data_IF_917500913955
#
_entry.id   IF_917500913955
#
_cell.length_a   1.000
_cell.length_b   1.000
_cell.length_c   1.000
_cell.angle_alpha   90.00
_cell.angle_beta   90.00
_cell.angle_gamma   90.00
#
_symmetry.space_group_name_H-M   'P 1'
#
loop_
_entity.id
_entity.type
_entity.pdbx_description
1 polymer ?
#
# COMPACT_ATOMS: atom_id res chain seq x y z
N UNK A 1 48.19 -46.20 -18.36
CA UNK A 1 46.87 -46.64 -17.95
C UNK A 1 46.25 -45.01 -18.20
N UNK A 2 45.40 -44.84 -18.51
CA UNK A 2 44.95 -43.50 -18.77
C UNK A 2 43.42 -43.86 -17.51
N UNK A 3 43.52 -42.81 -16.88
CA UNK A 3 42.35 -42.60 -16.63
C UNK A 3 41.82 -40.74 -17.17
N UNK A 4 41.43 -40.32 -17.88
CA UNK A 4 40.89 -39.15 -17.89
C UNK A 4 39.02 -39.36 -18.63
N UNK A 5 38.35 -39.10 -17.81
CA UNK A 5 37.06 -38.52 -17.88
C UNK A 5 36.70 -37.27 -17.24
N UNK A 6 36.51 -36.27 -17.40
CA UNK A 6 36.17 -35.21 -16.73
C UNK A 6 34.26 -35.25 -16.61
N UNK A 7 33.13 -35.71 -15.93
CA UNK A 7 32.04 -35.88 -15.98
C UNK A 7 31.42 -34.23 -15.94
N UNK A 8 30.93 -34.18 -17.15
CA UNK A 8 30.47 -32.49 -17.15
C UNK A 8 28.78 -32.96 -16.87
N UNK A 9 28.49 -32.14 -15.75
CA UNK A 9 27.26 -32.19 -15.61
C UNK A 9 26.42 -30.98 -16.37
N UNK A 10 25.26 -31.65 -16.70
CA UNK A 10 24.23 -30.97 -17.71
C UNK A 10 22.92 -30.79 -16.79
N UNK A 11 22.45 -29.28 -16.71
CA UNK A 11 21.20 -29.44 -15.94
C UNK A 11 20.10 -29.13 -17.58
N UNK A 12 19.06 -29.63 -17.22
CA UNK A 12 18.23 -29.94 -18.52
C UNK A 12 17.12 -29.63 -17.80
N UNK A 13 16.11 -28.54 -18.46
CA UNK A 13 15.42 -27.40 -18.06
C UNK A 13 14.16 -27.82 -19.10
N UNK A 14 13.00 -27.69 -18.61
CA UNK A 14 12.14 -28.02 -20.00
C UNK A 14 10.89 -26.98 -19.93
N UNK A 15 11.38 -26.23 -20.59
CA UNK A 15 9.84 -25.02 -20.49
C UNK A 15 9.35 -25.38 -22.38
N UNK A 16 7.51 -25.31 -22.12
CA UNK A 16 6.63 -25.84 -22.80
C UNK A 16 7.63 -25.54 -24.61
N UNK A 17 7.74 -26.57 -24.39
CA UNK A 17 8.33 -27.28 -26.25
C UNK A 17 9.91 -27.27 -26.42
N UNK A 18 10.60 -26.86 -25.73
CA UNK A 18 12.15 -26.51 -25.80
C UNK A 18 13.00 -27.19 -24.40
N UNK A 19 13.94 -27.69 -25.15
CA UNK A 19 15.06 -28.22 -24.18
C UNK A 19 16.18 -27.51 -24.08
N UNK A 20 16.22 -26.57 -22.98
CA UNK A 20 18.39 -26.08 -22.74
C UNK A 20 18.40 -26.58 -22.17
N UNK A 21 19.89 -26.87 -22.15
CA UNK A 21 21.37 -27.59 -21.77
C UNK A 21 22.10 -26.83 -21.59
N UNK A 22 22.30 -26.74 -19.90
CA UNK A 22 23.62 -25.28 -19.37
C UNK A 22 24.41 -26.29 -19.26
N UNK A 23 25.84 -26.24 -19.46
CA UNK A 23 26.76 -26.92 -19.41
C UNK A 23 27.58 -26.11 -17.82
N UNK A 24 27.19 -27.17 -16.68
CA UNK A 24 28.33 -26.47 -15.60
C UNK A 24 29.60 -27.05 -15.16
N UNK A 25 30.65 -26.08 -14.60
CA UNK A 25 31.56 -26.26 -14.29
C UNK A 25 32.15 -26.02 -12.72
N UNK A 26 32.09 -27.18 -12.65
CA UNK A 26 32.51 -27.99 -11.10
C UNK A 26 33.93 -27.03 -11.09
N UNK A 27 34.13 -25.59 -10.93
CA UNK A 27 35.51 -25.25 -10.23
C UNK A 27 35.16 -24.22 -9.28
N UNK A 28 35.12 -24.03 -8.23
CA UNK A 28 35.29 -22.99 -7.14
C UNK A 28 33.64 -22.94 -5.97
N UNK A 29 32.96 -24.32 -5.71
CA UNK A 29 32.53 -24.63 -4.77
C UNK A 29 33.21 -25.31 -3.57
N UNK A 30 33.90 -24.84 -3.21
CA UNK A 30 34.15 -25.36 -1.96
C UNK A 30 35.11 -23.55 -1.23
N UNK A 31 34.00 -23.37 -0.32
CA UNK A 31 34.11 -22.77 0.86
C UNK A 31 33.51 -21.25 1.13
N UNK A 32 32.25 -21.33 1.48
CA UNK A 32 32.06 -20.46 2.18
C UNK A 32 30.40 -20.09 1.78
N UNK A 33 29.34 -20.87 3.09
CA UNK A 33 28.56 -20.56 2.52
C UNK A 33 27.75 -19.43 3.83
N UNK A 34 28.35 -18.53 3.93
CA UNK A 34 27.93 -17.85 4.52
C UNK A 34 28.24 -15.98 3.98
N UNK A 35 28.92 -16.05 2.72
CA UNK A 35 29.26 -15.09 1.81
C UNK A 35 28.09 -14.32 0.91
N UNK A 36 28.08 -13.08 1.45
CA UNK A 36 26.67 -12.28 0.84
C UNK A 36 26.93 -12.49 -0.68
N UNK A 37 28.16 -12.73 -1.47
CA UNK A 37 28.33 -12.79 -2.30
C UNK A 37 27.28 -14.15 -3.40
N UNK A 38 26.69 -15.11 -2.09
CA UNK A 38 26.17 -16.26 -3.07
C UNK A 38 24.72 -15.53 -2.91
N UNK A 39 24.03 -14.45 -2.14
CA UNK A 39 22.83 -14.08 -2.17
C UNK A 39 22.91 -13.09 -3.10
N UNK A 40 23.44 -12.40 -3.55
CA UNK A 40 23.68 -11.50 -4.87
C UNK A 40 23.44 -11.96 -6.12
N UNK A 41 24.12 -13.61 -6.05
CA UNK A 41 24.20 -14.91 -7.34
C UNK A 41 22.87 -14.68 -7.49
N UNK A 42 22.59 -15.57 -6.50
CA UNK A 42 21.17 -16.23 -6.53
C UNK A 42 20.72 -14.89 -7.22
N UNK A 43 20.08 -13.88 -6.68
CA UNK A 43 18.85 -12.95 -6.85
C UNK A 43 19.88 -12.28 -8.39
N UNK A 44 20.60 -12.61 -8.59
CA UNK A 44 20.93 -12.25 -10.12
C UNK A 44 20.45 -12.98 -11.24
N UNK A 45 20.47 -14.18 -10.98
CA UNK A 45 20.41 -15.44 -12.07
C UNK A 45 18.54 -16.01 -11.89
N UNK A 46 18.08 -15.03 -10.84
CA UNK A 46 16.24 -15.56 -10.42
C UNK A 46 15.92 -14.43 -11.51
N UNK A 47 16.40 -13.20 -11.53
CA UNK A 47 16.18 -12.07 -12.42
C UNK A 47 16.58 -12.37 -14.12
N UNK A 48 17.83 -12.75 -14.36
CA UNK A 48 17.94 -13.36 -15.81
C UNK A 48 16.84 -14.58 -16.22
N UNK A 49 16.53 -15.32 -15.64
CA UNK A 49 15.59 -16.32 -15.83
C UNK A 49 14.25 -15.98 -15.87
N UNK A 50 13.30 -15.24 -14.84
CA UNK A 50 11.71 -14.45 -15.29
C UNK A 50 11.41 -13.59 -16.01
N UNK A 51 12.89 -12.53 -16.19
CA UNK A 51 12.32 -12.10 -17.06
C UNK A 51 12.01 -11.33 -18.69
N UNK A 52 11.92 -12.77 -19.21
CA UNK A 52 12.46 -12.76 -20.97
C UNK A 52 10.34 -13.14 -21.29
N UNK A 53 9.48 -13.99 -20.52
CA UNK A 53 8.77 -14.82 -20.34
C UNK A 53 7.51 -13.53 -19.53
N UNK A 54 7.82 -13.02 -19.05
CA UNK A 54 6.84 -12.16 -18.27
C UNK A 54 6.44 -10.70 -19.13
N UNK A 55 7.65 -10.69 -20.02
CA UNK A 55 8.05 -9.42 -21.14
C UNK A 55 6.40 -9.27 -22.16
N UNK A 56 5.78 -10.28 -22.13
CA UNK A 56 5.27 -10.15 -23.28
C UNK A 56 3.61 -9.95 -22.67
N UNK A 57 3.38 -9.80 -21.51
CA UNK A 57 1.91 -10.17 -21.01
C UNK A 57 2.01 -8.71 -20.25
N UNK A 58 2.59 -8.11 -19.82
CA UNK A 58 2.51 -7.18 -18.83
C UNK A 58 2.01 -5.51 -19.30
N UNK A 59 2.74 -5.31 -20.56
CA UNK A 59 2.87 -4.31 -21.03
C UNK A 59 1.67 -3.76 -21.97
N UNK A 60 0.45 -4.71 -21.93
CA UNK A 60 -0.72 -4.04 -22.61
C UNK A 60 -1.31 -2.90 -22.34
N UNK A 61 -0.93 -2.08 -21.66
CA UNK A 61 -1.73 -0.18 -21.04
C UNK A 61 -0.25 0.64 -22.04
N UNK A 62 0.63 0.35 -22.41
CA UNK A 62 1.63 1.11 -22.47
C UNK A 62 2.32 0.63 -24.09
N UNK A 63 1.78 -0.35 -25.04
CA UNK A 63 1.89 -1.19 -26.15
C UNK A 63 0.52 -0.70 -26.87
N UNK A 64 -0.51 -0.62 -25.92
CA UNK A 64 -1.63 -0.01 -26.95
C UNK A 64 -2.06 1.56 -26.87
N UNK A 65 -1.33 2.40 -28.09
CA UNK A 65 -1.50 3.47 -28.42
C UNK A 65 -2.62 4.22 -27.89
N UNK A 66 -3.89 3.58 -28.28
CA UNK A 66 -5.07 4.48 -28.25
C UNK A 66 -5.42 4.50 -26.58
N UNK A 67 -4.93 3.42 -25.75
CA UNK A 67 -4.96 3.24 -24.30
C UNK A 67 -3.70 4.66 -23.36
N UNK A 68 -2.46 4.52 -24.09
CA UNK A 68 -1.61 5.37 -23.42
C UNK A 68 -2.03 7.30 -23.76
N UNK A 69 -2.40 7.30 -25.18
CA UNK A 69 -2.99 8.63 -25.69
C UNK A 69 -4.20 8.64 -24.65
N UNK A 70 -5.15 7.97 -24.48
CA UNK A 70 -6.43 8.15 -22.95
C UNK A 70 -5.95 8.80 -21.79
N UNK A 71 -4.87 8.21 -21.86
CA UNK A 71 -4.36 8.36 -20.14
C UNK A 71 -3.66 9.63 -20.37
N UNK A 72 -2.80 9.80 -21.12
CA UNK A 72 -2.32 11.24 -20.96
C UNK A 72 -3.37 12.52 -21.52
N UNK A 73 -4.70 12.54 -22.30
CA UNK A 73 -5.45 12.83 -22.36
C UNK A 73 -6.29 13.13 -21.06
N UNK A 74 -6.37 12.09 -20.24
CA UNK A 74 -7.12 11.94 -19.15
C UNK A 74 -5.95 12.87 -18.24
N UNK A 75 -5.23 12.74 -17.76
CA UNK A 75 -3.86 13.74 -17.10
C UNK A 75 -3.76 15.17 -17.13
N UNK A 76 -4.63 15.60 -18.33
CA UNK A 76 -4.43 16.95 -18.46
C UNK A 76 -5.96 17.51 -17.51
N UNK A 77 -6.91 16.76 -17.75
CA UNK A 77 -8.67 17.18 -17.45
C UNK A 77 -8.68 17.68 -16.44
N UNK A 78 -8.51 17.20 -15.17
CA UNK A 78 -9.03 18.22 -13.62
C UNK A 78 -7.95 18.11 -12.44
N UNK A 79 -7.89 19.12 -12.09
CA UNK A 79 -7.20 18.91 -10.34
C UNK A 79 -8.09 19.18 -9.21
N UNK A 80 -8.42 18.81 -8.13
CA UNK A 80 -9.31 18.59 -7.15
C UNK A 80 -8.89 17.91 -5.60
N UNK A 81 -8.66 18.92 -4.71
CA UNK A 81 -8.08 19.74 -3.54
C UNK A 81 -8.85 18.86 -2.62
N UNK A 82 -7.28 18.35 -1.50
CA UNK A 82 -7.64 18.64 -0.10
C UNK A 82 -7.39 17.17 0.74
N UNK A 83 -7.37 16.95 2.16
CA UNK A 83 -7.57 15.93 3.05
C UNK A 83 -7.64 13.85 2.54
N UNK A 84 -6.83 13.57 3.46
CA UNK A 84 -6.48 11.88 3.64
C UNK A 84 -7.85 11.70 3.68
N UNK A 85 -8.22 10.92 2.49
CA UNK A 85 -9.68 11.15 2.29
C UNK A 85 -10.58 9.84 2.85
N UNK A 86 -12.09 10.20 3.22
CA UNK A 86 -13.57 9.39 3.40
C UNK A 86 -13.43 8.61 2.04
N UNK A 87 -13.46 7.70 1.92
CA UNK A 87 -14.11 6.75 0.41
C UNK A 87 -15.37 6.56 0.65
N UNK A 88 -16.25 7.11 -0.05
CA UNK A 88 -17.58 6.83 -0.01
C UNK A 88 -18.53 8.38 0.08
N UNK A 89 -19.16 8.50 -0.78
CA UNK A 89 -20.31 9.80 -0.90
C UNK A 89 -21.04 9.90 -0.14
N UNK A 90 -21.68 10.57 0.99
CA UNK A 90 -23.02 10.59 1.23
C UNK A 90 -24.38 10.69 0.11
N UNK A 91 -24.62 9.37 -0.15
CA UNK A 91 -25.57 9.09 -1.00
C UNK A 91 -25.74 7.91 -1.93
N UNK A 92 -24.75 7.14 -2.02
CA UNK A 92 -24.83 5.42 -2.59
C UNK A 92 -24.97 5.67 -4.01
N UNK A 93 -24.08 5.38 -4.81
CA UNK A 93 -24.01 4.38 -6.31
C UNK A 93 -22.88 4.05 -6.58
N UNK A 94 -21.76 5.07 -6.64
CA UNK A 94 -20.53 5.28 -7.71
C UNK A 94 -19.14 4.81 -6.90
N UNK A 95 -18.85 4.60 -5.26
CA UNK A 95 -17.89 4.49 -5.11
C UNK A 95 -18.13 2.78 -4.63
N UNK A 96 -16.63 1.99 -5.38
CA UNK A 96 -17.01 0.51 -4.71
C UNK A 96 -16.55 0.19 -2.68
N UNK A 97 -16.07 1.28 -2.70
CA UNK A 97 -15.21 1.30 -1.16
C UNK A 97 -16.60 2.33 -0.38
N UNK A 98 -16.86 2.02 1.07
CA UNK A 98 -17.71 2.57 2.10
C UNK A 98 -17.49 2.72 3.16
N UNK A 99 -18.17 3.39 4.00
CA UNK A 99 -18.09 3.54 5.22
C UNK A 99 -18.42 2.16 5.97
N UNK A 100 -17.92 1.43 7.07
CA UNK A 100 -18.42 0.21 7.60
C UNK A 100 -19.75 -0.29 8.33
N UNK A 101 -20.57 -0.47 7.87
CA UNK A 101 -22.38 -0.76 8.34
C UNK A 101 -22.11 -0.49 9.41
N UNK A 102 -23.40 0.38 10.24
CA UNK A 102 -23.56 0.06 11.67
C UNK A 102 -24.84 -0.99 12.01
N UNK A 103 -24.37 -1.92 13.09
CA UNK A 103 -24.85 -2.50 14.04
C UNK A 103 -26.49 -2.30 13.72
N UNK A 104 -27.14 -3.38 14.82
CA UNK A 104 -28.81 -2.98 14.66
C UNK A 104 -28.82 -2.04 15.38
N UNK A 105 -27.98 -1.32 16.50
CA UNK A 105 -28.18 -0.93 17.69
C UNK A 105 -27.54 0.57 17.22
N UNK A 106 -27.37 0.68 15.87
CA UNK A 106 -26.44 2.27 15.21
C UNK A 106 -25.13 2.18 15.56
N UNK A 107 -24.52 1.42 16.48
CA UNK A 107 -22.96 1.25 15.95
C UNK A 107 -22.39 0.60 15.04
N UNK A 108 -21.11 1.18 14.60
CA UNK A 108 -20.27 0.59 13.65
C UNK A 108 -19.25 -0.26 14.27
N UNK A 109 -18.85 -1.53 14.43
CA UNK A 109 -17.70 -2.32 14.92
C UNK A 109 -17.37 -3.43 13.28
N UNK A 110 -16.39 -3.13 13.85
CA UNK A 110 -15.46 -3.63 12.57
C UNK A 110 -15.44 -5.15 13.01
N UNK A 111 -16.07 -6.02 12.43
CA UNK A 111 -15.71 -7.11 12.91
C UNK A 111 -13.78 -7.79 12.57
N UNK A 112 -13.33 -8.37 13.12
CA UNK A 112 -11.65 -8.93 12.82
C UNK A 112 -11.55 -10.52 13.00
N UNK A 113 -10.86 -10.95 12.34
CA UNK A 113 -10.15 -12.50 13.23
C UNK A 113 -9.06 -12.39 12.85
N UNK A 114 -8.28 -13.40 13.29
CA UNK A 114 -6.59 -13.68 13.00
C UNK A 114 -6.72 -14.66 11.85
N UNK A 115 -5.81 -15.14 11.39
CA UNK A 115 -5.53 -15.98 10.33
C UNK A 115 -5.30 -17.47 11.32
N UNK A 116 -4.75 -17.28 12.26
CA UNK A 116 -4.30 -18.59 12.96
C UNK A 116 -3.90 -17.87 14.32
N UNK A 117 -3.39 -18.72 15.48
CA UNK A 117 -3.44 -18.55 16.53
C UNK A 117 -2.04 -17.68 17.14
N UNK A 118 -1.10 -18.84 16.37
CA UNK A 118 0.16 -18.27 16.68
C UNK A 118 0.29 -16.26 15.85
N UNK A 119 -0.10 -16.16 14.81
CA UNK A 119 -0.75 -14.62 14.99
C UNK A 119 -0.96 -14.07 15.54
N UNK A 120 -2.30 -14.54 16.06
CA UNK A 120 -2.94 -13.33 16.90
C UNK A 120 -1.70 -13.05 18.17
N UNK A 121 -1.75 -14.01 18.48
CA UNK A 121 -0.57 -14.71 19.82
C UNK A 121 0.53 -13.17 19.58
N UNK A 122 1.01 -13.62 18.32
CA UNK A 122 2.52 -12.18 18.05
C UNK A 122 1.92 -11.05 17.85
N UNK A 123 1.08 -10.65 17.15
CA UNK A 123 0.75 -9.18 16.66
C UNK A 123 -0.63 -8.42 17.23
N UNK A 124 -1.72 -9.40 18.27
CA UNK A 124 -2.96 -8.99 18.65
C UNK A 124 -2.26 -7.56 19.65
N UNK A 125 -1.50 -7.71 20.34
CA UNK A 125 -0.84 -6.46 21.20
C UNK A 125 -0.75 -4.97 20.65
N UNK A 126 0.12 -5.44 19.04
CA UNK A 126 0.17 -4.24 18.04
C UNK A 126 -1.00 -3.74 17.68
N UNK A 127 -1.62 -4.77 16.98
CA UNK A 127 -3.33 -4.25 16.76
C UNK A 127 -4.02 -3.54 17.65
N UNK A 128 -3.73 -3.83 18.78
CA UNK A 128 -4.90 -3.38 20.06
C UNK A 128 -4.08 -2.05 20.62
N UNK A 129 -2.86 -2.05 20.45
CA UNK A 129 -2.15 -0.35 21.13
C UNK A 129 -2.08 0.17 19.94
N UNK A 130 -2.18 0.34 18.26
CA UNK A 130 -2.64 0.57 17.21
C UNK A 130 -3.91 1.02 17.50
N UNK A 131 -4.54 0.40 17.38
CA UNK A 131 -6.26 0.57 17.69
C UNK A 131 -6.72 2.19 19.25
N UNK A 132 -5.67 1.86 19.96
CA UNK A 132 -5.77 3.09 21.11
C UNK A 132 -5.85 4.19 20.68
N UNK A 133 -4.73 4.19 19.99
CA UNK A 133 -3.77 5.41 19.32
C UNK A 133 -5.62 6.18 18.63
N UNK A 134 -6.08 5.65 17.95
CA UNK A 134 -7.27 6.22 17.77
C UNK A 134 -8.54 6.39 18.08
N UNK A 135 -9.12 5.45 19.49
CA UNK A 135 -9.41 5.90 20.55
C UNK A 135 -9.21 6.40 21.70
N UNK A 136 -8.35 7.15 22.30
CA UNK A 136 -8.14 7.70 22.75
C UNK A 136 -8.23 9.32 22.56
N UNK A 137 -7.88 9.40 21.44
CA UNK A 137 -8.29 10.88 20.94
C UNK A 137 -9.59 11.09 20.05
N UNK A 138 -10.63 9.85 19.70
CA UNK A 138 -11.69 9.96 18.80
C UNK A 138 -12.94 9.91 20.57
N UNK A 139 -12.62 9.07 21.62
CA UNK A 139 -13.31 8.74 22.68
C UNK A 139 -14.62 7.78 22.42
N UNK A 140 -15.19 7.11 23.04
CA UNK A 140 -16.34 6.63 22.91
C UNK A 140 -17.41 6.77 21.94
N UNK A 141 -17.82 5.90 21.27
CA UNK A 141 -19.20 6.27 20.83
C UNK A 141 -20.43 6.65 21.28
N UNK A 142 -21.05 7.90 20.44
CA UNK A 142 -22.07 8.34 21.46
C UNK A 142 -22.06 9.66 21.01
N UNK A 143 -23.18 10.53 21.28
CA UNK A 143 -23.55 11.74 20.91
C UNK A 143 -22.55 12.75 20.80
N UNK A 144 -21.84 12.85 22.35
CA UNK A 144 -21.03 13.69 22.90
C UNK A 144 -20.00 14.07 21.93
N UNK A 145 -19.39 12.30 21.75
CA UNK A 145 -18.19 12.40 20.82
C UNK A 145 -18.15 12.43 18.99
N UNK A 146 -19.87 12.37 18.67
CA UNK A 146 -20.27 12.67 17.19
C UNK A 146 -19.57 10.98 16.49
N UNK A 147 -19.73 10.63 16.78
CA UNK A 147 -19.40 9.60 15.86
C UNK A 147 -20.21 8.14 16.86
N UNK A 148 -20.39 7.45 15.62
CA UNK A 148 -20.48 5.79 15.98
C UNK A 148 -19.77 4.70 15.95
N UNK A 149 -18.49 4.89 15.51
CA UNK A 149 -17.84 3.73 15.59
C UNK A 149 -17.06 3.53 17.05
N UNK A 150 -17.36 2.17 17.27
CA UNK A 150 -17.40 1.47 18.94
C UNK A 150 -16.30 0.79 18.97
N UNK A 151 -15.27 0.60 17.73
CA UNK A 151 -14.24 -0.50 17.83
C UNK A 151 -13.90 -1.18 17.31
N UNK A 152 -12.79 -2.26 17.41
CA UNK A 152 -12.55 -4.02 16.27
C UNK A 152 -13.41 -5.08 17.39
N UNK A 153 -14.01 -6.13 17.02
CA UNK A 153 -14.53 -6.73 18.09
C UNK A 153 -14.34 -8.46 17.18
N UNK A 154 -13.62 -8.95 17.88
CA UNK A 154 -13.82 -10.90 17.55
C UNK A 154 -14.62 -11.06 17.85
N UNK A 155 -15.24 -12.31 16.76
CA UNK A 155 -16.23 -13.27 17.17
C UNK A 155 -15.84 -14.56 18.17
N UNK A 156 -16.23 -14.70 19.26
CA UNK A 156 -15.76 -15.25 20.47
C UNK A 156 -16.27 -16.67 20.30
N UNK A 157 -15.70 -18.01 20.53
CA UNK A 157 -15.81 -19.37 20.83
C UNK A 157 -16.39 -19.83 22.27
N UNK A 158 -17.18 -21.01 22.59
CA UNK A 158 -17.43 -20.97 23.96
C UNK A 158 -16.82 -21.15 25.05
N UNK A 159 -15.85 -20.55 25.21
CA UNK A 159 -14.67 -20.13 25.49
C UNK A 159 -14.45 -18.59 26.10
N UNK A 160 -14.98 -17.86 25.13
CA UNK A 160 -14.57 -16.50 25.24
C UNK A 160 -13.33 -16.27 24.58
N UNK A 161 -12.65 -17.27 23.43
CA UNK A 161 -11.78 -16.99 22.86
C UNK A 161 -11.96 -16.44 21.57
N UNK A 162 -11.30 -15.50 21.04
CA UNK A 162 -11.60 -15.18 19.15
C UNK A 162 -11.37 -16.52 18.54
N UNK A 163 -12.78 -16.45 17.85
CA UNK A 163 -12.38 -17.25 16.61
C UNK A 163 -11.68 -16.65 15.59
N UNK A 164 -10.82 -17.53 14.91
CA UNK A 164 -9.71 -17.82 13.96
C UNK A 164 -10.81 -17.54 12.14
N UNK A 165 -10.42 -16.69 11.46
CA UNK A 165 -10.77 -16.99 10.27
C UNK A 165 -10.47 -18.21 9.37
N UNK A 166 -9.73 -19.12 9.96
CA UNK A 166 -9.23 -20.24 8.97
C UNK A 166 -9.41 -21.23 9.84
N UNK A 167 -10.12 -22.65 9.76
CA UNK A 167 -9.81 -23.97 10.57
C UNK A 167 -8.65 -24.62 10.00
N UNK A 168 -8.08 -24.39 8.98
CA UNK A 168 -7.17 -25.43 8.48
C UNK A 168 -5.91 -24.24 8.63
N UNK A 169 -5.02 -25.19 8.73
CA UNK A 169 -3.52 -24.06 8.32
C UNK A 169 -3.49 -23.76 6.80
N UNK A 170 -3.45 -24.63 6.00
CA UNK A 170 -3.30 -23.54 4.85
C UNK A 170 -4.17 -22.74 4.24
N UNK A 171 -4.95 -22.35 5.11
CA UNK A 171 -5.71 -21.12 5.20
C UNK A 171 -6.84 -21.36 3.91
N UNK A 172 -7.60 -22.57 3.63
CA UNK A 172 -8.51 -22.54 2.38
C UNK A 172 -9.72 -22.86 2.88
N UNK A 173 -9.67 -23.47 4.27
CA UNK A 173 -11.01 -23.18 4.77
C UNK A 173 -11.82 -22.63 5.57
N UNK A 174 -12.54 -21.15 5.13
CA UNK A 174 -12.83 -20.19 6.11
C UNK A 174 -13.81 -20.47 7.19
N UNK A 175 -13.73 -19.76 8.76
CA UNK A 175 -14.35 -20.60 9.56
C UNK A 175 -15.32 -20.27 9.31
N UNK A 176 -16.65 -21.19 9.24
CA UNK A 176 -18.38 -20.46 9.22
C UNK A 176 -18.98 -19.83 10.11
N UNK A 177 -18.06 -19.74 11.34
CA UNK A 177 -18.65 -18.93 12.85
C UNK A 177 -18.01 -17.89 12.80
N UNK A 178 -16.63 -17.34 11.94
CA UNK A 178 -16.25 -15.66 11.68
C UNK A 178 -17.60 -15.65 10.34
N UNK A 179 -17.95 -13.83 10.73
CA UNK A 179 -18.84 -13.43 9.77
C UNK A 179 -17.99 -13.55 8.72
N UNK A 180 -18.67 -13.60 7.21
CA UNK A 180 -17.77 -13.45 5.60
C UNK A 180 -16.78 -11.96 5.66
N UNK A 181 -17.75 -10.97 6.12
CA UNK A 181 -17.27 -9.84 6.18
C UNK A 181 -16.02 -9.29 7.01
N UNK A 182 -15.61 -9.79 8.00
CA UNK A 182 -14.58 -9.73 8.72
C UNK A 182 -12.90 -9.34 8.28
N UNK A 183 -12.14 -8.27 9.02
CA UNK A 183 -11.44 -8.29 8.76
C UNK A 183 -10.39 -8.96 8.77
N UNK A 184 -9.62 -9.56 7.70
CA UNK A 184 -8.89 -10.93 7.87
C UNK A 184 -7.14 -10.07 8.52
N UNK A 185 -6.99 -10.34 9.72
CA UNK A 185 -5.59 -9.76 10.33
C UNK A 185 -4.62 -10.88 9.64
N UNK A 186 -3.59 -10.15 9.40
CA UNK A 186 -2.11 -11.79 8.89
C UNK A 186 -1.18 -10.93 9.30
N UNK A 187 0.12 -11.70 9.59
CA UNK A 187 1.26 -11.53 9.60
C UNK A 187 2.25 -12.00 8.51
N UNK A 188 3.03 -11.03 7.43
CA UNK A 188 3.82 -11.51 6.43
C UNK A 188 5.37 -11.24 7.25
N UNK A 189 5.91 -12.00 6.73
CA UNK A 189 7.29 -11.98 7.40
C UNK A 189 8.64 -11.77 6.49
N UNK A 190 9.24 -11.49 7.04
CA UNK A 190 10.75 -10.71 6.50
C UNK A 190 10.15 -9.51 5.34
N UNK A 191 9.34 -8.83 6.04
CA UNK A 191 9.20 -6.98 5.09
C UNK A 191 8.49 -6.33 6.27
N UNK A 192 8.84 -5.18 6.17
CA UNK A 192 8.09 -4.15 7.36
C UNK A 192 7.33 -3.32 6.76
N UNK A 193 6.86 -3.85 5.21
CA UNK A 193 5.47 -3.17 4.73
C UNK A 193 4.02 -3.99 5.15
N UNK A 194 3.64 -3.12 6.02
CA UNK A 194 2.45 -3.51 6.11
C UNK A 194 1.44 -2.62 5.06
N UNK A 195 -0.26 -3.30 5.06
CA UNK A 195 -0.91 -3.04 3.85
C UNK A 195 -2.73 -3.24 4.30
N UNK A 196 -2.99 -2.69 4.36
CA UNK A 196 -4.58 -2.48 4.40
C UNK A 196 -5.84 -2.69 2.74
N UNK A 197 -6.69 -3.14 3.21
CA UNK A 197 -7.80 -2.95 2.41
C UNK A 197 -8.62 -1.58 3.05
N UNK A 198 -9.03 -0.29 1.65
CA UNK A 198 -9.92 0.59 2.13
C UNK A 198 -11.40 0.18 2.40
N UNK A 199 -11.18 1.37 3.88
CA UNK A 199 -12.74 0.96 3.66
C UNK A 199 -13.59 -0.58 3.75
N UNK A 200 -15.09 -0.17 3.57
CA UNK A 200 -15.76 -1.65 3.73
C UNK A 200 -16.03 -1.63 2.46
N UNK A 201 -15.47 -3.54 1.61
CA UNK A 201 -16.01 -3.49 0.18
C UNK A 201 -17.17 -4.66 0.48
N UNK A 202 -18.18 -3.72 -0.15
CA UNK A 202 -19.84 -4.70 -0.49
C UNK A 202 -19.60 -5.89 -1.65
N UNK A 203 -20.35 -7.23 -1.25
CA UNK A 203 -20.15 -8.01 -1.75
C UNK A 203 -20.65 -8.17 -3.44
N UNK A 204 -21.56 -7.12 -3.45
CA UNK A 204 -21.72 -6.82 -5.51
C UNK A 204 -20.44 -6.56 -6.02
N UNK A 205 -19.42 -5.72 -5.15
CA UNK A 205 -18.15 -5.27 -5.79
C UNK A 205 -17.02 -6.48 -5.49
N UNK A 206 -16.87 -7.20 -4.55
CA UNK A 206 -15.41 -8.29 -4.40
C UNK A 206 -16.70 -9.39 -3.42
N UNK A 207 -16.97 -10.39 -4.38
CA UNK A 207 -17.81 -11.56 -3.87
C UNK A 207 -16.69 -12.44 -3.34
N UNK A 208 -15.79 -12.32 -2.61
CA UNK A 208 -14.94 -13.17 -1.92
C UNK A 208 -14.65 -13.05 -0.39
N UNK A 209 -14.45 -14.10 0.47
CA UNK A 209 -14.13 -14.18 1.85
C UNK A 209 -13.29 -13.31 2.26
N UNK A 210 -12.11 -12.85 1.78
CA UNK A 210 -11.34 -12.38 2.23
C UNK A 210 -11.20 -10.88 1.54
N UNK A 211 -12.42 -10.36 0.92
CA UNK A 211 -12.27 -9.21 0.78
C UNK A 211 -11.39 -7.61 1.11
N UNK A 212 -11.74 -7.54 2.85
CA UNK A 212 -11.05 -6.93 3.71
C UNK A 212 -9.58 -8.15 4.45
N UNK A 213 -8.93 -6.99 4.23
CA UNK A 213 -7.66 -7.53 4.84
C UNK A 213 -6.71 -6.52 5.40
N UNK A 214 -6.18 -6.64 6.65
CA UNK A 214 -4.42 -5.93 6.59
C UNK A 214 -3.68 -6.88 7.24
N UNK A 215 -2.54 -6.85 6.40
CA UNK A 215 -1.10 -7.58 6.62
C UNK A 215 -0.50 -6.83 7.13
N UNK A 216 -0.18 -7.42 8.40
CA UNK A 216 1.57 -6.64 9.26
C UNK A 216 2.64 -6.87 8.77
N UNK A 217 3.54 -6.03 8.21
CA UNK A 217 5.22 -6.61 7.97
C UNK A 217 5.30 -6.96 9.37
N UNK A 218 6.11 -8.03 9.54
CA UNK A 218 7.02 -8.33 10.53
C UNK A 218 8.29 -9.05 10.07
N UNK A 219 9.84 -8.65 10.91
CA UNK A 219 11.12 -8.77 10.26
C UNK A 219 11.22 -9.42 11.81
N UNK A 220 12.00 -10.61 11.97
CA UNK A 220 12.26 -11.08 12.49
C UNK A 220 13.34 -10.47 13.62
N UNK A 221 14.27 -9.52 13.02
CA UNK A 221 15.67 -8.90 13.98
C UNK A 221 15.21 -7.31 13.67
N UNK A 222 15.45 -6.81 14.42
CA UNK A 222 15.09 -5.52 14.76
C UNK A 222 14.15 -4.82 14.31
N UNK A 223 12.92 -5.48 15.10
CA UNK A 223 11.68 -4.81 15.13
C UNK A 223 11.85 -3.62 16.43
N UNK A 224 11.24 -2.42 15.47
CA UNK A 224 10.95 -1.30 16.35
C UNK A 224 9.41 -1.58 16.93
N UNK A 225 9.07 -1.63 17.67
CA UNK A 225 7.87 -2.33 18.20
C UNK A 225 6.55 -0.44 18.23
N UNK A 226 7.58 0.56 18.46
CA UNK A 226 7.11 1.84 18.34
C UNK A 226 6.51 2.38 16.84
N UNK A 227 7.93 2.07 16.21
CA UNK A 227 7.52 2.05 14.29
C UNK A 227 6.22 1.34 13.86
N UNK A 228 6.09 0.15 14.37
CA UNK A 228 5.01 -1.23 13.95
C UNK A 228 3.42 -0.39 14.10
N UNK A 229 3.39 -0.21 15.69
CA UNK A 229 2.44 -0.02 16.20
C UNK A 229 1.85 1.51 15.46
N UNK A 230 2.84 2.38 14.78
CA UNK A 230 2.31 3.54 13.89
C UNK A 230 1.84 3.23 12.68
N UNK A 231 2.72 1.95 12.00
CA UNK A 231 2.71 1.30 10.79
C UNK A 231 1.22 0.91 10.82
N UNK A 232 0.42 -0.30 12.43
CA UNK A 232 -0.76 -0.94 12.15
C UNK A 232 -1.65 0.40 11.81
N UNK A 233 -1.34 0.86 13.10
CA UNK A 233 -2.81 2.54 13.15
C UNK A 233 -2.54 3.45 11.63
N UNK A 234 -2.07 3.50 10.97
CA UNK A 234 -2.17 3.79 9.77
C UNK A 234 -2.94 2.70 8.66
N UNK A 235 -2.32 1.45 8.79
CA UNK A 235 -3.21 0.58 8.38
C UNK A 235 -4.66 0.78 8.78
N UNK A 236 -4.92 0.58 10.40
CA UNK A 236 -6.16 1.20 10.40
C UNK A 236 -7.08 2.12 10.20
N UNK A 237 -6.20 3.44 9.89
CA UNK A 237 -7.15 4.57 9.05
C UNK A 237 -7.09 3.97 7.50
N UNK A 238 -6.82 3.06 6.66
CA UNK A 238 -7.12 2.70 5.44
C UNK A 238 -8.53 1.76 5.73
N UNK A 239 -8.12 1.12 6.74
CA UNK A 239 -9.49 0.00 7.06
C UNK A 239 -10.75 0.34 7.13
N UNK A 240 -10.73 1.80 8.18
CA UNK A 240 -11.67 2.80 8.43
C UNK A 240 -12.34 3.25 6.76
N UNK A 241 -11.40 3.79 5.62
CA UNK A 241 -12.24 4.28 4.51
C UNK A 241 -11.01 5.79 4.49
N UNK A 242 -9.92 5.64 5.46
CA UNK A 242 -9.23 7.09 5.27
C UNK A 242 -7.90 6.69 3.69
N UNK A 243 -7.58 7.82 3.08
CA UNK A 243 -6.25 7.37 2.25
C UNK A 243 -5.27 8.23 2.87
N UNK A 244 -3.79 8.35 2.24
CA UNK A 244 -2.73 8.83 2.68
C UNK A 244 -3.30 10.46 2.61
N UNK A 245 -2.88 11.32 3.16
CA UNK A 245 -2.78 13.05 3.70
C UNK A 245 -1.84 13.60 2.27
N UNK A 246 -1.17 12.81 1.99
CA UNK A 246 0.42 13.37 0.97
C UNK A 246 -0.23 12.98 -0.83
N UNK A 247 -1.70 12.27 -0.72
CA UNK A 247 -2.49 12.12 -1.85
C UNK A 247 -3.11 13.09 -2.22
N UNK A 248 -3.36 14.28 -1.93
CA UNK A 248 -4.46 15.53 -1.96
C UNK A 248 -4.32 15.91 -3.09
N UNK A 249 -4.41 16.69 -4.22
CA UNK A 249 -4.42 17.63 -5.24
C UNK A 249 -4.00 19.14 -4.53
N UNK A 250 -4.19 19.35 -3.32
CA UNK A 250 -3.57 20.52 -2.76
C UNK A 250 -1.83 20.68 -2.09
N UNK A 251 -1.97 19.13 -2.03
CA UNK A 251 -0.44 19.07 -1.52
C UNK A 251 0.42 19.92 -1.65
N UNK A 252 0.94 20.22 -2.91
CA UNK A 252 1.54 21.01 -3.04
C UNK A 252 2.28 22.21 -2.59
N UNK A 253 0.75 22.82 -2.42
CA UNK A 253 0.93 24.17 -1.14
C UNK A 253 1.82 23.55 0.15
N UNK A 254 1.36 22.69 0.46
CA UNK A 254 1.80 21.85 1.79
C UNK A 254 3.60 21.41 1.64
N UNK A 255 3.56 20.63 0.89
CA UNK A 255 4.25 19.64 0.89
C UNK A 255 5.37 20.08 -0.61
N UNK A 256 6.46 19.08 -1.09
CA UNK A 256 7.23 18.85 -2.62
C UNK A 256 7.55 17.45 -2.43
N UNK A 257 7.07 16.71 -3.41
CA UNK A 257 7.18 15.26 -3.97
C UNK A 257 8.38 15.40 -5.24
N UNK A 258 9.29 14.53 -5.19
CA UNK A 258 9.87 14.67 -5.99
C UNK A 258 10.49 12.85 -6.41
N UNK A 259 9.75 12.49 -7.39
CA UNK A 259 9.44 11.48 -7.92
C UNK A 259 11.17 10.37 -8.00
N UNK A 260 11.96 11.49 -8.51
CA UNK A 260 13.42 11.24 -9.11
C UNK A 260 14.09 10.53 -7.75
N UNK A 261 13.81 11.05 -6.21
CA UNK A 261 14.14 10.31 -5.18
C UNK A 261 13.70 9.01 -4.29
N UNK A 262 12.78 8.91 -5.07
CA UNK A 262 11.89 6.96 -5.14
C UNK A 262 13.05 5.79 -5.27
N UNK A 263 12.81 4.83 -4.79
CA UNK A 263 13.24 3.48 -4.83
C UNK A 263 13.40 3.21 -6.34
N UNK A 264 13.85 2.66 -6.97
CA UNK A 264 14.08 2.27 -8.52
C UNK A 264 13.62 2.83 -9.75
N UNK A 265 13.70 4.61 -9.10
CA UNK A 265 13.33 5.11 -10.05
C UNK A 265 14.29 5.52 -11.35
N UNK A 266 15.91 5.16 -11.02
CA UNK A 266 16.90 5.12 -12.08
C UNK A 266 16.62 4.34 -13.15
N UNK A 267 15.94 2.74 -12.96
CA UNK A 267 15.71 1.61 -13.52
C UNK A 267 14.51 1.90 -14.01
N UNK A 268 13.62 2.62 -13.64
CA UNK A 268 12.64 3.24 -14.16
C UNK A 268 12.51 3.65 -15.20
N UNK A 269 13.59 5.08 -14.94
CA UNK A 269 13.75 6.25 -16.00
C UNK A 269 14.86 5.36 -17.38
N UNK A 270 15.51 4.41 -16.85
CA UNK A 270 15.76 3.60 -17.93
C UNK A 270 15.04 3.24 -18.48
N UNK A 271 14.20 2.29 -18.37
CA UNK A 271 13.31 1.62 -19.42
C UNK A 271 11.99 2.80 -20.06
N UNK A 272 11.56 3.94 -19.06
CA UNK A 272 10.92 4.88 -20.15
C UNK A 272 11.60 5.61 -20.82
N UNK A 273 12.95 5.85 -20.65
CA UNK A 273 13.37 6.76 -22.06
C UNK A 273 13.35 5.50 -23.26
N UNK A 274 13.24 4.16 -23.10
CA UNK A 274 13.11 3.22 -24.52
C UNK A 274 11.66 3.06 -25.24
N UNK A 275 10.63 3.89 -24.45
CA UNK A 275 9.32 3.91 -24.53
C UNK A 275 8.91 5.20 -25.18
N UNK A 276 8.84 5.62 -27.07
CA UNK A 276 8.29 6.85 -26.99
C UNK A 276 6.64 7.03 -26.58
N UNK A 277 6.58 8.33 -26.48
CA UNK A 277 5.33 8.70 -25.49
C UNK A 277 5.30 8.59 -24.25
N UNK A 278 5.81 7.75 -23.19
CA UNK A 278 5.91 7.59 -21.70
C UNK A 278 7.16 8.39 -21.50
N UNK A 279 7.00 9.54 -20.36
CA UNK A 279 7.90 10.36 -19.90
C UNK A 279 7.82 9.72 -18.18
N UNK A 280 8.72 10.10 -17.91
CA UNK A 280 8.85 10.01 -15.93
C UNK A 280 7.75 10.81 -15.16
N UNK A 281 7.23 12.08 -16.10
CA UNK A 281 6.63 12.65 -15.57
C UNK A 281 5.24 12.17 -15.35
N UNK A 282 4.98 11.66 -16.72
CA UNK A 282 3.66 10.59 -16.64
C UNK A 282 3.36 9.70 -15.91
N UNK A 283 4.47 8.94 -15.74
CA UNK A 283 4.77 7.93 -14.78
C UNK A 283 4.33 7.99 -13.26
N UNK A 284 5.12 8.96 -12.85
CA UNK A 284 5.40 9.59 -11.64
C UNK A 284 3.88 10.46 -11.04
N UNK A 285 3.07 11.06 -12.14
CA UNK A 285 1.78 11.41 -12.28
C UNK A 285 0.87 9.77 -12.04
N UNK A 286 0.88 9.24 -12.72
CA UNK A 286 0.03 8.17 -13.17
C UNK A 286 -0.53 7.24 -12.09
N UNK A 287 -1.62 6.80 -11.46
CA UNK A 287 -1.76 5.92 -10.40
C UNK A 287 -1.96 4.42 -11.09
N UNK A 288 -2.22 4.41 -12.40
CA UNK A 288 -2.87 3.18 -12.98
C UNK A 288 -1.22 2.54 -13.31
N UNK A 289 -0.63 3.39 -13.90
CA UNK A 289 0.63 3.29 -14.93
C UNK A 289 1.54 2.53 -13.91
N UNK A 290 1.62 3.12 -12.65
CA UNK A 290 2.96 2.88 -11.81
C UNK A 290 2.45 2.08 -11.16
N UNK A 291 1.49 1.31 -11.02
CA UNK A 291 0.98 0.09 -10.20
C UNK A 291 0.82 -1.17 -11.35
N UNK A 292 1.51 -1.15 -12.24
CA UNK A 292 1.52 -2.15 -13.05
C UNK A 292 2.99 -2.85 -12.67
N UNK A 293 3.28 -3.93 -13.30
CA UNK A 293 5.02 -4.28 -13.63
C UNK A 293 5.18 -3.55 -15.05
N UNK A 294 6.49 -3.47 -15.16
CA UNK A 294 7.53 -3.70 -14.48
C UNK A 294 8.26 -3.19 -13.35
N UNK A 295 7.15 -1.63 -13.03
CA UNK A 295 7.46 -0.82 -11.60
C UNK A 295 7.17 -1.77 -10.22
N UNK A 296 6.32 -2.07 -10.20
CA UNK A 296 6.28 -2.48 -8.60
C UNK A 296 7.90 -3.55 -8.57
N UNK A 297 7.74 -5.06 -9.76
CA UNK A 297 8.99 -5.31 -9.19
C UNK A 297 10.35 -4.62 -9.35
N UNK A 298 10.18 -3.26 -9.20
CA UNK A 298 11.42 -2.69 -9.34
C UNK A 298 11.57 -1.64 -7.84
N UNK A 299 10.48 -1.91 -6.84
CA UNK A 299 9.58 -1.13 -5.76
C UNK A 299 10.16 0.10 -6.21
N UNK A 300 9.36 0.40 -7.47
CA UNK A 300 9.47 1.90 -7.85
C UNK A 300 7.44 2.40 -7.38
N UNK A 301 7.49 2.55 -6.31
CA UNK A 301 5.98 3.04 -6.30
C UNK A 301 5.30 4.56 -6.01
N UNK A 302 5.67 5.21 -6.98
CA UNK A 302 5.26 6.83 -7.32
C UNK A 302 3.42 6.47 -7.52
N UNK A 303 3.03 5.79 -7.27
CA UNK A 303 1.41 5.36 -7.05
C UNK A 303 0.90 5.65 -5.88
N UNK A 304 1.73 5.72 -4.81
CA UNK A 304 1.58 5.92 -3.27
C UNK A 304 1.47 7.48 -3.18
N UNK A 305 2.28 7.96 -4.15
CA UNK A 305 2.80 9.73 -3.86
C UNK A 305 1.87 10.44 -5.09
N UNK A 306 0.61 9.81 -5.66
CA UNK A 306 -0.13 10.22 -6.91
C UNK A 306 -1.11 11.28 -6.28
N UNK A 307 -1.41 12.26 -7.05
CA UNK A 307 -2.22 12.92 -6.57
C UNK A 307 -3.89 12.88 -7.41
N UNK A 308 -3.73 12.12 -8.66
CA UNK A 308 -4.83 11.62 -9.17
C UNK A 308 -5.91 11.16 -8.34
N UNK A 309 -7.02 11.27 -8.73
CA UNK A 309 -8.12 10.53 -8.27
C UNK A 309 -7.93 9.21 -8.13
N UNK A 310 -8.03 8.56 -6.83
CA UNK A 310 -8.10 7.20 -6.61
C UNK A 310 -9.16 6.12 -7.37
N UNK A 311 -8.68 5.66 -8.25
CA UNK A 311 -9.57 4.82 -9.31
C UNK A 311 -9.74 3.45 -9.31
N UNK A 312 -10.62 3.01 -9.23
CA UNK A 312 -11.21 1.50 -8.81
C UNK A 312 -10.57 0.48 -10.00
N UNK A 313 -9.63 -0.12 -9.56
CA UNK A 313 -8.21 -0.95 -10.38
C UNK A 313 -9.15 -2.50 -10.64
N UNK A 314 -10.78 -2.70 -10.63
CA UNK A 314 -11.28 -3.73 -10.59
C UNK A 314 -12.18 -3.95 -11.33
N UNK A 315 -13.26 -3.08 -11.88
CA UNK A 315 -14.44 -2.92 -12.86
C UNK A 315 -13.59 -3.17 -13.75
N UNK A 316 -14.12 -4.02 -15.08
CA UNK A 316 -14.30 -3.98 -16.33
C UNK A 316 -14.98 -3.33 -16.99
N UNK A 317 -14.41 -2.22 -17.62
CA UNK A 317 -15.81 -2.01 -19.26
C UNK A 317 -16.55 -2.81 -19.46
N UNK A 318 -17.58 -2.63 -20.42
CA UNK A 318 -18.38 -3.16 -21.49
C UNK A 318 -17.43 -4.35 -22.02
N UNK A 319 -15.91 -4.08 -22.05
CA UNK A 319 -15.41 -4.94 -23.13
C UNK A 319 -14.39 -5.77 -22.52
N UNK A 320 -14.34 -5.93 -21.24
CA UNK A 320 -13.30 -6.74 -19.93
C UNK A 320 -12.45 -5.78 -20.04
N UNK A 321 -12.15 -4.65 -20.48
CA UNK A 321 -10.72 -3.75 -19.91
C UNK A 321 -11.02 -2.98 -18.59
N UNK A 322 -9.81 -2.67 -18.30
CA UNK A 322 -9.97 -2.36 -16.48
C UNK A 322 -10.31 -0.89 -16.59
N UNK A 323 -11.42 -0.23 -16.20
CA UNK A 323 -11.73 0.98 -16.39
C UNK A 323 -12.33 1.48 -14.87
N UNK A 324 -10.91 2.01 -14.02
CA UNK A 324 -10.63 2.81 -13.37
C UNK A 324 -11.43 3.93 -13.05
N UNK A 325 -12.11 4.29 -13.71
CA UNK A 325 -13.14 5.67 -13.95
C UNK A 325 -14.72 5.39 -14.12
N UNK A 326 -14.69 4.18 -13.85
CA UNK A 326 -16.28 4.23 -13.83
C UNK A 326 -16.68 4.51 -12.58
N UNK A 327 -16.07 4.20 -11.07
CA UNK A 327 -16.17 4.24 -10.02
C UNK A 327 -15.11 5.19 -9.44
N UNK A 328 -15.41 6.46 -9.70
CA UNK A 328 -14.65 7.58 -9.12
C UNK A 328 -15.20 7.73 -7.57
N UNK A 329 -13.60 7.55 -6.86
CA UNK A 329 -13.52 7.80 -5.56
C UNK A 329 -14.36 9.08 -5.05
N UNK A 330 -15.08 9.47 -4.34
CA UNK A 330 -15.24 11.00 -4.14
C UNK A 330 -15.11 11.32 -2.59
N UNK A 331 -14.22 12.00 -2.56
CA UNK A 331 -13.38 12.08 -1.45
C UNK A 331 -13.96 13.83 -0.72
N UNK A 332 -13.89 13.51 0.48
CA UNK A 332 -14.24 14.50 0.84
C UNK A 332 -13.72 15.48 2.25
N UNK A 333 -14.03 16.85 2.42
CA UNK A 333 -12.81 17.48 3.21
C UNK A 333 -13.67 18.20 4.04
N UNK A 334 -13.25 18.74 4.83
CA UNK A 334 -13.47 19.39 5.82
C UNK A 334 -12.66 20.43 6.21
N UNK A 335 -11.08 20.28 6.09
CA UNK A 335 -9.83 21.35 7.05
C UNK A 335 -8.72 21.35 6.24
N UNK A 336 -8.05 22.22 6.20
CA UNK A 336 -6.61 22.12 6.05
C UNK A 336 -5.68 20.98 6.01
N UNK A 337 -4.34 20.86 5.18
CA UNK A 337 -3.19 19.84 4.95
C UNK A 337 -3.12 19.93 6.51
N UNK A 338 -3.13 18.41 7.37
CA UNK A 338 -2.68 17.62 8.82
C UNK A 338 -1.18 16.94 8.59
N UNK A 339 -0.07 18.01 7.77
CA UNK A 339 0.72 17.39 8.42
C UNK A 339 1.61 16.34 9.57
N UNK A 340 0.47 16.26 10.73
CA UNK A 340 0.80 15.17 11.75
C UNK A 340 0.17 14.37 11.30
N UNK A 341 -1.07 14.16 10.87
CA UNK A 341 -1.88 13.28 10.45
C UNK A 341 -1.16 11.70 10.47
N UNK A 342 -1.88 10.68 11.14
CA UNK A 342 -1.32 9.59 11.32
C UNK A 342 -1.10 8.92 9.38
N UNK A 343 -1.66 9.40 8.70
CA UNK A 343 -1.90 9.13 7.03
C UNK A 343 -0.74 9.67 6.31
N UNK A 344 0.25 10.21 6.88
CA UNK A 344 0.70 11.57 6.30
C UNK A 344 2.26 9.98 6.20
N UNK A 345 2.85 10.17 5.00
CA UNK A 345 4.03 9.51 4.75
C UNK A 345 5.16 10.58 5.46
N UNK A 346 6.16 9.90 6.40
CA UNK A 346 7.48 10.77 6.30
C UNK A 346 8.61 11.02 5.27
N UNK A 347 9.26 11.81 5.32
CA UNK A 347 10.37 12.10 4.19
C UNK A 347 11.42 11.11 3.94
N UNK A 348 11.35 9.73 4.14
CA UNK A 348 12.28 8.94 4.28
C UNK A 348 11.06 7.57 3.57
N UNK A 349 10.09 7.36 3.43
CA UNK A 349 9.11 6.25 2.79
C UNK A 349 9.34 6.25 1.50
N UNK A 350 9.33 5.28 0.81
CA UNK A 350 9.79 4.74 -0.64
C UNK A 350 11.11 5.19 -0.79
N UNK A 351 12.16 5.94 -0.11
CA UNK A 351 13.02 6.50 -0.65
C UNK A 351 14.18 5.26 -1.13
N UNK A 352 14.69 5.80 -1.98
CA UNK A 352 16.16 4.87 -2.60
C UNK A 352 17.29 4.88 -1.52
N UNK A 353 17.38 5.38 0.21
CA UNK A 353 18.63 5.50 1.02
C UNK A 353 18.70 4.38 1.64
N UNK A 354 19.48 3.73 0.83
CA UNK A 354 19.67 2.13 1.83
C UNK A 354 20.65 2.48 2.32
N UNK A 355 20.81 3.33 2.88
CA UNK A 355 21.55 3.20 4.35
C UNK A 355 21.93 5.11 4.68
N UNK A 356 20.81 5.94 4.01
CA UNK A 356 21.43 7.36 4.74
C UNK A 356 20.22 8.22 5.30
N UNK A 357 20.55 8.96 5.83
CA UNK A 357 19.40 9.97 6.52
C UNK A 357 18.75 10.51 5.59
N UNK A 358 17.38 10.85 5.85
CA UNK A 358 16.54 11.44 4.74
C UNK A 358 16.66 13.35 5.16
N UNK A 359 17.29 14.12 4.23
CA UNK A 359 17.33 15.61 4.25
C UNK A 359 16.80 16.36 3.15
N UNK A 360 16.60 17.24 3.22
CA UNK A 360 15.56 18.20 2.52
C UNK A 360 16.58 18.16 1.00
N UNK A 361 17.42 17.49 0.48
CA UNK A 361 17.66 17.65 -0.54
C UNK A 361 17.87 16.02 -1.45
N UNK A 362 17.49 14.98 -0.62
CA UNK A 362 16.83 13.37 -1.08
C UNK A 362 16.26 13.03 -0.72
N UNK A 363 14.91 13.55 0.00
CA UNK A 363 13.95 12.98 1.03
C UNK A 363 13.01 13.03 -0.64
N UNK A 364 12.01 11.82 -0.69
CA UNK A 364 11.18 12.00 -2.01
C UNK A 364 9.79 13.21 -1.91
N UNK A 365 9.75 13.39 0.00
CA UNK A 365 8.34 14.09 0.30
C UNK A 365 9.20 14.95 1.52
N UNK A 366 9.18 16.68 0.99
CA UNK A 366 9.45 17.62 2.23
C UNK A 366 8.63 18.71 2.19
N UNK A 367 8.47 19.18 3.72
CA UNK A 367 7.30 20.25 4.08
C UNK A 367 7.77 21.86 3.50
N UNK A 368 6.93 22.88 3.11
CA UNK A 368 7.07 23.92 3.00
C UNK A 368 7.26 24.21 4.31
N UNK A 369 8.56 25.28 4.29
CA UNK A 369 8.42 26.31 5.56
C UNK A 369 7.38 27.16 4.86
N UNK A 370 6.19 26.88 5.92
CA UNK A 370 4.95 28.57 5.26
C UNK A 370 4.19 27.62 4.47
N UNK A 371 3.99 26.40 4.31
CA UNK A 371 2.76 25.80 3.61
C UNK A 371 1.71 26.01 3.91
N UNK A 372 1.01 26.58 3.70
CA UNK A 372 -0.74 26.61 3.92
C UNK A 372 -1.54 26.97 2.46
N UNK A 373 -2.67 27.41 2.92
CA UNK A 373 -3.51 27.56 1.33
C UNK A 373 -2.82 28.62 0.43
N UNK A 374 -3.51 28.47 -0.87
CA UNK A 374 -2.52 29.67 -1.79
C UNK A 374 -1.21 29.85 -1.97
N UNK A 375 -0.64 29.39 -0.73
CA UNK A 375 1.17 28.94 -0.63
C UNK A 375 1.21 28.95 -2.24
N UNK A 376 2.77 29.47 -2.55
CA UNK A 376 2.85 29.79 -3.79
C UNK A 376 4.29 29.20 -3.75
N UNK A 377 4.55 27.57 -4.43
CA UNK A 377 6.05 27.42 -3.65
C UNK A 377 7.39 27.57 -4.23
N UNK A 378 8.13 27.48 -4.10
CA UNK A 378 9.28 28.37 -4.97
C UNK A 378 9.74 27.52 -5.60
N UNK A 379 10.56 27.73 -6.49
CA UNK A 379 10.72 26.91 -7.55
C UNK A 379 12.06 26.02 -7.33
N UNK A 380 12.61 26.22 -5.98
CA UNK A 380 14.23 25.51 -5.99
C UNK A 380 13.47 25.07 -4.58
N UNK A 381 13.61 23.90 -3.59
CA UNK A 381 13.64 22.91 -2.53
C UNK A 381 15.02 23.38 -1.74
N UNK A 382 15.16 24.47 -0.88
CA UNK A 382 16.41 24.54 0.24
C UNK A 382 16.31 24.32 0.93
N UNK A 383 17.47 23.93 2.53
CA UNK A 383 16.98 24.16 3.50
C UNK A 383 16.59 25.52 4.55
N UNK A 384 16.91 26.42 3.70
CA UNK A 384 15.42 27.85 4.19
C UNK A 384 14.24 27.76 3.81
N UNK A 385 13.90 27.00 2.73
CA UNK A 385 12.90 27.10 2.58
C UNK A 385 11.52 25.36 2.74
N UNK A 386 12.23 24.87 3.01
CA UNK A 386 11.68 23.22 3.20
C UNK A 386 12.66 22.74 4.48
N UNK A 387 11.57 21.75 5.59
CA UNK A 387 12.55 21.15 6.29
C UNK A 387 11.57 19.14 6.42
N UNK A 388 12.31 18.33 6.79
CA UNK A 388 12.34 17.10 6.62
C UNK A 388 10.73 16.61 7.67
N UNK A 389 9.81 16.04 6.92
CA UNK A 389 8.61 15.13 7.26
C UNK A 389 9.70 14.16 8.63
N UNK A 390 8.91 13.94 9.88
CA UNK A 390 9.54 13.25 10.67
C UNK A 390 8.09 11.75 10.49
N UNK A 391 8.94 10.82 11.24
CA UNK A 391 7.99 9.54 11.88
C UNK A 391 7.28 10.23 12.67
N UNK A 392 5.92 10.28 12.51
CA UNK A 392 4.49 10.84 13.55
C UNK A 392 4.64 9.55 14.90
N UNK A 393 5.69 8.58 15.38
CA UNK A 393 5.78 7.19 15.60
C UNK A 393 4.99 7.70 17.53
N UNK A 394 5.15 8.68 18.01
CA UNK A 394 4.80 8.94 19.60
C UNK A 394 3.46 9.51 19.38
N UNK A 395 2.64 10.44 18.90
CA UNK A 395 1.82 10.96 18.56
C UNK A 395 0.67 10.06 18.80
N UNK A 396 -0.95 10.09 18.97
CA UNK A 396 -2.25 9.78 18.88
C UNK A 396 -2.27 10.35 17.75
N UNK A 397 -3.40 9.56 17.47
CA UNK A 397 -3.95 10.36 15.71
C UNK A 397 -4.50 11.89 15.73
N UNK A 398 -4.30 12.57 14.35
CA UNK A 398 -4.33 13.80 15.01
C UNK A 398 -5.89 14.75 15.00
N UNK A 399 -6.19 15.76 15.31
CA UNK A 399 -7.19 16.43 15.36
C UNK A 399 -7.70 16.15 13.94
N UNK A 400 -7.16 16.41 12.64
CA UNK A 400 -8.02 15.98 11.27
C UNK A 400 -8.12 14.42 11.22
N UNK A 401 -7.39 13.36 11.40
CA UNK A 401 -7.49 12.09 11.37
C UNK A 401 -9.18 11.97 12.10
N UNK A 402 -9.03 12.29 13.51
CA UNK A 402 -10.20 12.10 14.86
C UNK A 402 -12.11 12.59 13.46
N UNK A 403 -11.56 13.67 12.75
CA UNK A 403 -12.71 14.10 12.32
C UNK A 403 -12.87 13.46 11.27
N UNK A 404 -11.94 13.05 10.34
CA UNK A 404 -12.64 12.53 9.19
C UNK A 404 -13.01 11.25 9.51
N UNK A 405 -12.86 10.30 10.83
CA UNK A 405 -13.91 9.45 11.32
C UNK A 405 -15.21 9.78 11.98
N UNK A 406 -15.53 10.83 12.40
CA UNK A 406 -16.60 11.64 12.74
C UNK A 406 -17.59 11.57 11.46
N UNK A 407 -16.92 12.01 9.95
CA UNK A 407 -17.52 11.82 9.17
C UNK A 407 -18.19 10.96 8.03
N UNK A 408 -17.28 9.67 8.75
CA UNK A 408 -17.51 8.17 8.23
C UNK A 408 -18.35 7.78 9.02
N UNK A 409 -18.80 7.88 9.88
CA UNK A 409 -19.14 7.37 11.34
C UNK A 409 -20.02 8.18 11.81
N UNK A 410 -20.66 9.39 11.45
CA UNK A 410 -22.01 10.11 12.31
C UNK A 410 -22.26 9.74 13.25
N UNK A 411 -22.82 10.21 14.15
CA UNK A 411 -23.82 10.27 15.36
C UNK A 411 -25.22 10.48 14.51
N UNK A 412 -26.14 10.19 14.75
CA UNK A 412 -27.61 10.46 14.62
C UNK A 412 -27.88 10.49 12.61
N UNK A 413 -28.10 9.13 12.00
CA UNK A 413 -28.39 8.86 10.67
C UNK A 413 -29.49 7.63 10.77
#
# INVERSE_FOLDING_TARGET
MNYGESSQMVMRVWTRNVEVSIPMVIDDIKKDENSLISQSFRQAQLKELYLPVQRLEAWRLAENDTLLDEIIAQHKANPHRCSAHVVGGIGGSSSPVAAWPANNEGYTQIPVCYVNADIRDKISRIVNQAHQKWINKLGSAGATNGHRYSGLFETLDNNGKGELCYTDRQQTLWNRKVRSDSLRIDMVLRTQNTRATRGYLPREWKNSIYRHRMDVGWMDTGYDETLAIHSVAHELGHVFGLVHEHQRSDRDQYVHFRCEHLAGYQEASRIVSQHPGLTMEILCASIMLSNQEPWRSLSFMPYDWSIEPYFDRWPKDANGLLDGHLHRWTVLHSRPYDLDSIMHYHSAEGSNLVHGEATVQNAPVVKWKGGKEGFKPPKAVTDLNAEIIRPNTLKESSGGDVEAIRMLYPWGR
#
